data_IF_857327954298
#
_entry.id   IF_857327954298
#
_cell.length_a   1.000
_cell.length_b   1.000
_cell.length_c   1.000
_cell.angle_alpha   90.00
_cell.angle_beta   90.00
_cell.angle_gamma   90.00
#
_symmetry.space_group_name_H-M   'P 1'
#
loop_
_entity.id
_entity.type
_entity.pdbx_description
1 polymer ?
#
# COMPACT_ATOMS: atom_id res chain seq x y z
N UNK A 1 -17.14 19.97 5.92
CA UNK A 1 -17.58 18.97 6.34
C UNK A 1 -16.68 17.80 6.03
N UNK A 2 -15.24 17.51 6.81
CA UNK A 2 -14.40 16.78 6.20
C UNK A 2 -15.19 15.09 5.82
N UNK A 3 -14.62 14.64 4.78
CA UNK A 3 -15.37 13.47 4.54
C UNK A 3 -14.23 12.31 5.44
N UNK A 4 -16.05 11.29 5.87
CA UNK A 4 -15.41 10.15 6.42
C UNK A 4 -14.57 8.86 6.03
N UNK A 5 -14.66 7.97 6.75
CA UNK A 5 -13.81 6.38 5.96
C UNK A 5 -15.08 5.73 5.44
N UNK A 6 -16.44 6.39 6.31
CA UNK A 6 -16.99 5.52 5.91
C UNK A 6 -17.77 5.88 4.22
N UNK A 7 -18.01 7.14 3.94
CA UNK A 7 -18.27 7.63 2.62
C UNK A 7 -17.38 7.03 1.38
N UNK A 8 -15.71 7.15 1.88
CA UNK A 8 -14.80 6.51 0.83
C UNK A 8 -15.22 5.44 0.76
N UNK A 9 -14.82 4.48 1.76
CA UNK A 9 -15.11 2.93 1.75
C UNK A 9 -16.70 2.51 0.86
N UNK A 10 -17.72 3.22 0.65
CA UNK A 10 -18.82 2.81 0.21
C UNK A 10 -18.95 3.91 -1.28
N UNK A 11 -18.37 4.90 -1.87
CA UNK A 11 -17.55 5.21 -2.83
C UNK A 11 -16.91 4.03 -3.62
N UNK A 12 -15.76 3.54 -2.94
CA UNK A 12 -14.82 3.02 -3.13
C UNK A 12 -15.33 1.37 -3.98
N UNK A 13 -16.27 0.92 -2.91
CA UNK A 13 -16.72 -0.35 -3.22
C UNK A 13 -18.04 0.07 -4.33
N UNK A 14 -18.54 1.03 -4.46
CA UNK A 14 -19.64 1.51 -5.99
C UNK A 14 -18.82 1.41 -7.30
N UNK A 15 -17.26 1.62 -6.67
CA UNK A 15 -16.55 1.99 -8.55
C UNK A 15 -16.16 0.58 -8.62
N UNK A 16 -16.03 -0.21 -7.78
CA UNK A 16 -15.50 -1.40 -8.13
C UNK A 16 -16.79 -2.73 -8.37
N UNK A 17 -17.73 -2.36 -7.68
CA UNK A 17 -19.18 -3.14 -8.46
C UNK A 17 -19.38 -2.83 -9.78
N UNK A 18 -19.20 -1.35 -9.97
CA UNK A 18 -19.35 -0.93 -11.78
C UNK A 18 -18.40 -1.34 -12.64
N UNK A 19 -17.17 -1.43 -11.95
CA UNK A 19 -16.04 -2.00 -13.10
C UNK A 19 -16.10 -3.50 -12.70
N UNK A 20 -16.83 -4.46 -12.24
CA UNK A 20 -17.23 -5.59 -12.16
C UNK A 20 -18.31 -5.91 -13.48
N UNK A 21 -19.06 -4.92 -13.53
CA UNK A 21 -20.22 -4.91 -14.54
C UNK A 21 -19.44 -5.48 -15.71
N UNK A 22 -18.64 -4.35 -16.21
CA UNK A 22 -17.92 -4.05 -17.63
C UNK A 22 -16.48 -5.21 -17.38
N UNK A 23 -16.36 -6.24 -16.85
CA UNK A 23 -15.13 -7.21 -16.94
C UNK A 23 -13.87 -6.34 -16.35
N UNK A 24 -13.70 -5.46 -15.25
CA UNK A 24 -12.81 -4.97 -15.25
C UNK A 24 -12.32 -5.41 -13.65
N UNK A 25 -11.05 -5.71 -13.19
CA UNK A 25 -10.55 -5.97 -11.99
C UNK A 25 -10.03 -4.44 -11.16
N UNK A 26 -10.66 -4.21 -10.23
CA UNK A 26 -10.13 -3.04 -9.42
C UNK A 26 -10.35 -3.58 -7.87
N UNK A 27 -9.62 -3.23 -7.00
CA UNK A 27 -8.87 -3.30 -6.20
C UNK A 27 -8.43 -1.98 -5.40
N UNK A 28 -9.55 -1.64 -3.81
CA UNK A 28 -8.32 -0.40 -3.47
C UNK A 28 -7.38 -0.57 -2.32
N UNK A 29 -6.50 0.19 -2.49
CA UNK A 29 -5.11 0.37 -1.94
C UNK A 29 -5.38 1.35 -1.16
N UNK A 30 -3.81 1.36 -0.11
CA UNK A 30 -3.59 2.97 0.90
C UNK A 30 -4.24 2.56 1.87
N UNK A 31 -4.67 3.95 2.49
CA UNK A 31 -5.34 4.05 3.80
C UNK A 31 -7.03 3.71 3.80
N UNK A 32 -7.65 3.75 2.88
CA UNK A 32 -8.88 3.34 3.04
C UNK A 32 -9.25 1.65 2.85
N UNK A 33 -8.01 1.26 2.17
CA UNK A 33 -8.30 -0.52 2.35
C UNK A 33 -7.46 -0.74 3.27
N UNK A 34 -6.75 0.00 4.19
CA UNK A 34 -6.32 -0.36 5.68
C UNK A 34 -7.31 -0.45 6.25
N UNK A 35 -8.22 0.70 6.24
CA UNK A 35 -9.69 0.68 7.28
C UNK A 35 -10.62 -0.17 6.89
N UNK A 36 -10.49 -1.01 5.49
CA UNK A 36 -11.21 -2.16 5.60
C UNK A 36 -11.00 -3.55 6.41
N UNK A 37 -9.44 -3.29 5.88
CA UNK A 37 -9.07 -4.64 6.68
C UNK A 37 -9.26 -4.40 8.38
N UNK A 38 -9.00 -3.38 8.76
CA UNK A 38 -9.05 -2.96 10.29
C UNK A 38 -10.48 -3.46 11.15
N UNK A 39 -10.93 -3.91 11.48
CA UNK A 39 -11.85 -4.75 11.86
C UNK A 39 -12.05 -4.53 13.49
N UNK A 40 -10.87 -5.21 14.04
CA UNK A 40 -10.63 -5.65 15.59
C UNK A 40 -10.00 -3.84 16.27
N UNK A 41 -9.70 -3.87 15.61
CA UNK A 41 -8.58 -2.04 15.69
C UNK A 41 -9.19 -1.12 15.31
N UNK A 42 -10.41 -0.63 14.76
CA UNK A 42 -11.07 0.44 14.08
C UNK A 42 -10.68 1.55 15.23
N UNK A 43 -10.59 1.84 16.38
CA UNK A 43 -10.30 2.61 17.10
C UNK A 43 -9.37 3.60 16.92
N UNK A 44 -8.51 2.77 16.59
CA UNK A 44 -6.48 3.45 16.54
C UNK A 44 -6.97 4.31 15.45
N UNK A 45 -7.52 4.47 14.09
CA UNK A 45 -8.06 5.82 13.40
C UNK A 45 -8.14 6.90 14.15
N UNK A 46 -8.95 6.79 15.36
CA UNK A 46 -8.98 8.20 15.95
C UNK A 46 -8.48 8.39 16.83
N UNK A 47 -8.08 7.51 17.64
CA UNK A 47 -6.74 7.43 18.46
C UNK A 47 -5.13 7.97 18.26
N UNK A 48 -5.24 7.56 16.67
CA UNK A 48 -3.50 8.07 16.34
C UNK A 48 -4.07 9.26 15.33
N UNK A 49 -5.24 9.50 15.61
CA UNK A 49 -5.50 10.77 14.23
C UNK A 49 -5.48 10.91 12.87
N UNK A 50 -5.37 9.39 12.70
CA UNK A 50 -5.36 9.13 10.87
C UNK A 50 -6.72 9.60 10.24
N UNK A 51 -6.88 10.44 9.73
CA UNK A 51 -7.98 11.00 8.81
C UNK A 51 -8.06 9.81 7.65
N UNK A 52 -8.87 10.12 6.88
CA UNK A 52 -8.88 9.59 5.88
C UNK A 52 -8.23 10.18 4.64
N UNK A 53 -7.57 9.83 3.40
CA UNK A 53 -7.05 10.40 2.54
C UNK A 53 -8.17 10.09 1.03
N UNK A 54 -7.36 10.36 -0.17
CA UNK A 54 -7.75 9.96 -1.17
C UNK A 54 -8.09 8.32 -1.36
N UNK A 55 -8.97 8.42 -2.90
CA UNK A 55 -9.39 6.73 -2.99
C UNK A 55 -8.24 6.63 -3.90
N UNK A 56 -7.91 5.33 -3.50
CA UNK A 56 -6.81 4.27 -4.68
C UNK A 56 -6.91 3.26 -4.88
N UNK A 57 -6.24 3.02 -6.21
CA UNK A 57 -6.97 1.38 -6.61
C UNK A 57 -5.82 1.17 -8.02
N UNK A 58 -5.56 -0.48 -7.33
CA UNK A 58 -4.97 -0.89 -8.39
C UNK A 58 -5.67 -1.66 -9.66
N UNK A 59 -5.49 -1.93 -10.70
CA UNK A 59 -6.27 -2.47 -11.93
C UNK A 59 -5.45 -3.26 -12.70
N UNK A 60 -5.84 -3.92 -13.99
CA UNK A 60 -4.92 -4.75 -14.85
C UNK A 60 -4.95 -3.66 -16.30
N UNK A 61 -3.59 -3.51 -16.54
CA UNK A 61 -3.48 -3.06 -17.43
C UNK A 61 -4.31 -3.19 -18.75
N UNK A 62 -4.56 -4.43 -19.00
CA UNK A 62 -5.26 -4.81 -20.12
C UNK A 62 -6.99 -4.63 -19.95
N UNK A 63 -7.34 -4.04 -19.11
CA UNK A 63 -8.57 -3.42 -18.58
C UNK A 63 -8.65 -2.04 -18.54
N UNK A 64 -7.65 -1.19 -18.67
CA UNK A 64 -7.69 -0.24 -18.45
C UNK A 64 -8.73 0.93 -19.45
N UNK A 65 -9.33 0.00 -20.03
CA UNK A 65 -10.30 1.05 -20.78
C UNK A 65 -11.78 0.68 -20.30
N UNK A 66 -11.94 -0.32 -20.25
CA UNK A 66 -13.41 -1.14 -19.35
C UNK A 66 -13.30 -0.06 -18.10
N UNK A 67 -12.39 0.52 -17.12
CA UNK A 67 -12.21 1.10 -16.22
C UNK A 67 -12.60 2.43 -16.41
N UNK A 68 -11.98 3.07 -17.44
CA UNK A 68 -12.30 4.38 -18.01
C UNK A 68 -13.89 4.25 -18.24
N UNK A 69 -14.08 3.86 -18.98
CA UNK A 69 -15.70 3.59 -19.67
C UNK A 69 -16.48 3.16 -17.92
N UNK A 70 -15.94 2.76 -16.77
CA UNK A 70 -16.81 2.74 -15.50
C UNK A 70 -16.67 4.43 -15.18
N UNK A 71 -15.61 4.69 -15.20
CA UNK A 71 -15.46 6.61 -14.40
C UNK A 71 -15.89 7.45 -15.22
N UNK A 72 -16.55 7.03 -16.54
CA UNK A 72 -16.85 8.33 -17.15
C UNK A 72 -18.44 7.97 -17.11
N UNK A 73 -18.79 6.57 -16.74
CA UNK A 73 -20.50 6.41 -16.20
C UNK A 73 -21.03 6.78 -15.21
N UNK A 74 -19.92 6.55 -14.11
CA UNK A 74 -20.49 7.50 -12.95
C UNK A 74 -19.99 8.81 -13.01
N UNK A 75 -20.11 9.19 -13.48
CA UNK A 75 -19.87 10.84 -13.80
C UNK A 75 -18.20 11.27 -13.27
N UNK A 76 -17.43 10.99 -13.28
CA UNK A 76 -15.99 11.70 -12.65
C UNK A 76 -15.49 12.13 -13.77
N UNK A 77 -14.91 13.26 -13.66
CA UNK A 77 -13.84 14.15 -14.67
C UNK A 77 -12.74 13.64 -14.36
N UNK A 78 -11.99 13.08 -16.24
CA UNK A 78 -10.49 12.76 -16.20
C UNK A 78 -9.70 13.93 -16.10
N UNK A 79 -8.82 13.56 -15.35
CA UNK A 79 -7.12 14.66 -15.75
C UNK A 79 -6.93 14.19 -17.00
N UNK A 80 -7.35 15.14 -18.02
CA UNK A 80 -7.42 15.24 -19.29
C UNK A 80 -5.61 14.74 -19.68
N UNK A 81 -4.62 15.28 -19.12
CA UNK A 81 -3.23 15.10 -20.02
C UNK A 81 -2.89 13.64 -19.24
N UNK A 82 -2.96 13.28 -17.91
CA UNK A 82 -2.79 11.86 -17.25
C UNK A 82 -3.41 10.75 -18.00
N UNK A 83 -4.35 11.19 -18.25
CA UNK A 83 -5.55 9.76 -19.06
C UNK A 83 -5.59 9.56 -20.46
N UNK A 84 -4.69 11.19 -20.89
CA UNK A 84 -4.34 11.11 -22.44
C UNK A 84 -3.22 10.07 -22.80
N UNK A 85 -1.83 10.58 -21.49
CA UNK A 85 -0.51 10.33 -22.36
C UNK A 85 -0.51 9.09 -21.66
N UNK A 86 -1.02 8.34 -20.19
CA UNK A 86 -0.24 7.42 -19.22
C UNK A 86 -1.40 6.78 -18.84
N UNK A 87 -2.56 6.93 -19.64
CA UNK A 87 -3.85 6.25 -19.25
C UNK A 87 -4.12 4.70 -18.81
N UNK A 88 -2.90 4.00 -19.73
CA UNK A 88 -3.05 2.62 -19.18
C UNK A 88 -2.09 1.84 -18.23
N UNK A 89 -1.26 3.31 -18.10
CA UNK A 89 -0.33 2.69 -16.49
C UNK A 89 -1.30 3.37 -15.07
N UNK A 90 -1.63 5.11 -15.48
CA UNK A 90 -2.62 5.57 -14.67
C UNK A 90 -3.49 5.95 -15.06
N UNK A 91 -4.61 6.50 -14.28
CA UNK A 91 -5.59 7.26 -14.90
C UNK A 91 -6.17 8.18 -13.13
N UNK A 92 -6.17 9.16 -13.58
CA UNK A 92 -6.65 10.48 -11.81
C UNK A 92 -8.09 11.16 -12.77
N UNK A 93 -9.27 10.71 -11.40
CA UNK A 93 -10.61 11.44 -11.59
C UNK A 93 -10.72 12.02 -10.90
N UNK A 94 -11.75 12.64 -11.15
CA UNK A 94 -12.15 13.81 -10.12
C UNK A 94 -13.76 13.79 -9.86
N UNK A 95 -13.94 13.85 -8.51
CA UNK A 95 -15.51 14.06 -8.47
C UNK A 95 -15.32 15.44 -7.55
N UNK A 96 -16.33 16.05 -7.19
CA UNK A 96 -16.59 17.38 -6.32
C UNK A 96 -16.27 17.18 -4.80
N UNK A 97 -15.76 16.09 -4.62
CA UNK A 97 -15.21 15.44 -3.06
C UNK A 97 -14.33 14.96 -2.93
N UNK A 98 -13.32 14.34 -4.37
CA UNK A 98 -12.60 13.30 -4.22
C UNK A 98 -11.71 13.48 -5.69
N UNK A 99 -10.13 12.98 -5.29
CA UNK A 99 -9.41 12.68 -6.34
C UNK A 99 -9.25 11.43 -6.24
N UNK A 100 -9.17 10.38 -6.82
CA UNK A 100 -9.35 9.40 -7.24
C UNK A 100 -8.35 8.79 -8.73
N UNK A 101 -7.05 7.63 -7.96
CA UNK A 101 -6.06 7.48 -8.26
C UNK A 101 -5.88 6.24 -8.64
N UNK A 102 -5.47 5.61 -9.66
CA UNK A 102 -6.27 3.99 -10.59
C UNK A 102 -4.80 3.47 -10.95
N UNK A 103 -3.52 2.81 -10.52
CA UNK A 103 -2.80 2.13 -10.69
C UNK A 103 -2.89 1.36 -11.27
N UNK A 104 -2.12 0.74 -13.15
CA UNK A 104 -2.62 -0.59 -13.21
C UNK A 104 -0.97 -1.45 -13.46
N UNK A 105 -1.20 -2.72 -13.16
CA UNK A 105 -0.25 -4.09 -13.11
C UNK A 105 0.37 -3.45 -12.17
N UNK A 106 1.24 -2.33 -12.19
CA UNK A 106 3.06 -2.13 -11.45
C UNK A 106 2.32 -0.93 -10.19
N UNK A 107 2.83 -1.18 -8.88
CA UNK A 107 2.84 -0.01 -8.32
C UNK A 107 4.57 0.43 -8.05
N UNK A 108 4.57 1.62 -8.64
CA UNK A 108 5.54 2.46 -9.05
C UNK A 108 5.89 3.72 -8.23
N UNK A 109 6.92 3.21 -6.93
CA UNK A 109 6.94 4.84 -6.16
C UNK A 109 8.63 4.62 -6.48
N UNK A 110 9.00 4.82 -4.50
CA UNK A 110 10.19 4.50 -4.43
C UNK A 110 10.89 3.19 -5.05
N UNK A 111 10.02 2.31 -5.07
CA UNK A 111 10.40 0.90 -5.22
C UNK A 111 9.25 0.84 -6.27
N UNK A 112 9.40 -0.95 -6.83
CA UNK A 112 8.30 -1.30 -8.17
C UNK A 112 8.08 -2.60 -7.28
N UNK A 113 6.54 -3.13 -7.25
CA UNK A 113 5.76 -3.57 -7.03
C UNK A 113 4.93 -4.32 -8.21
N UNK A 114 5.13 -5.27 -8.38
CA UNK A 114 4.15 -6.18 -9.82
C UNK A 114 3.20 -6.62 -9.10
N UNK A 115 1.83 -6.37 -9.58
CA UNK A 115 0.94 -6.50 -8.76
C UNK A 115 -0.52 -7.36 -9.80
N UNK A 116 -0.02 -8.12 -10.75
CA UNK A 116 -0.50 -8.14 -11.47
C UNK A 116 -1.33 -9.81 -11.04
N UNK A 117 -0.79 -10.81 -10.67
CA UNK A 117 -1.17 -11.77 -10.26
C UNK A 117 -1.48 -11.88 -9.07
N UNK A 118 -1.78 -10.66 -7.97
CA UNK A 118 -2.08 -10.53 -6.87
C UNK A 118 -3.67 -10.00 -6.81
N UNK A 119 -4.05 -8.98 -7.55
CA UNK A 119 -5.52 -8.34 -7.48
C UNK A 119 -6.85 -9.80 -7.26
N UNK A 120 -6.15 -10.41 -7.64
CA UNK A 120 -6.96 -12.02 -7.39
C UNK A 120 -7.72 -12.75 -5.90
N UNK A 121 -6.42 -12.16 -5.05
CA UNK A 121 -5.99 -12.76 -3.53
C UNK A 121 -6.98 -12.74 -2.75
N UNK A 122 -7.33 -11.32 -3.08
CA UNK A 122 -8.18 -10.56 -1.95
C UNK A 122 -9.25 -9.89 -2.88
N UNK A 123 -10.51 -9.30 -1.84
CA UNK A 123 -11.42 -8.30 -2.06
C UNK A 123 -12.13 -7.57 -1.33
N UNK A 124 -12.47 -6.71 -1.47
CA UNK A 124 -12.47 -5.50 -2.19
C UNK A 124 -11.06 -4.99 -2.65
N UNK A 125 -9.81 -5.45 -1.44
CA UNK A 125 -8.85 -4.78 -1.46
C UNK A 125 -7.46 -5.81 -1.93
N UNK A 126 -6.24 -4.31 -2.17
CA UNK A 126 -5.17 -5.75 -1.87
C UNK A 126 -4.78 -6.21 -0.72
N UNK A 127 -3.86 -7.66 -0.80
CA UNK A 127 -3.74 -8.13 0.54
C UNK A 127 -3.33 -7.05 1.81
N UNK A 128 -3.30 -7.67 2.87
CA UNK A 128 -2.37 -6.85 3.75
C UNK A 128 -0.65 -7.04 3.49
N UNK A 129 -0.17 -7.93 3.19
CA UNK A 129 0.87 -8.01 2.31
C UNK A 129 1.46 -6.87 1.50
N UNK A 130 0.48 -6.43 0.27
CA UNK A 130 1.08 -5.76 -0.60
C UNK A 130 0.67 -4.13 0.04
N UNK A 131 -0.68 -3.79 1.02
CA UNK A 131 -0.77 -2.94 2.12
C UNK A 131 0.75 -2.55 3.09
N UNK A 132 1.33 -3.48 3.33
CA UNK A 132 2.31 -3.21 4.02
C UNK A 132 3.61 -3.22 3.13
N UNK A 133 3.94 -3.61 2.00
CA UNK A 133 4.66 -3.43 1.01
C UNK A 133 4.82 -1.95 0.18
N UNK A 134 3.55 -1.42 0.38
CA UNK A 134 2.85 0.25 -0.16
C UNK A 134 3.48 0.93 0.72
N UNK A 135 3.37 0.85 2.26
CA UNK A 135 3.75 1.82 3.30
C UNK A 135 4.96 1.81 3.11
N UNK A 136 5.57 0.34 3.38
CA UNK A 136 6.97 0.13 3.63
C UNK A 136 8.15 0.71 2.71
N UNK A 137 8.07 0.79 1.59
CA UNK A 137 8.98 1.25 0.84
C UNK A 137 9.16 2.72 0.58
N UNK A 138 8.27 3.42 1.16
CA UNK A 138 8.65 4.91 1.13
C UNK A 138 9.88 5.21 1.66
N UNK A 139 10.41 5.84 0.83
CA UNK A 139 11.81 5.93 1.51
C UNK A 139 12.15 7.81 2.56
N UNK A 140 11.27 8.85 2.31
CA UNK A 140 10.73 9.58 3.46
C UNK A 140 9.87 9.25 3.41
N UNK A 141 9.47 8.06 4.57
CA UNK A 141 8.28 7.95 5.15
C UNK A 141 7.85 8.78 6.28
N UNK A 142 6.57 9.31 5.81
CA UNK A 142 5.88 10.62 6.84
C UNK A 142 5.13 9.67 7.89
N UNK A 143 4.47 10.52 8.53
CA UNK A 143 3.71 10.38 10.05
C UNK A 143 2.06 9.57 9.89
N UNK A 144 1.95 9.45 8.42
CA UNK A 144 0.57 9.09 8.14
C UNK A 144 0.83 7.21 7.47
N UNK A 145 2.07 7.49 6.85
CA UNK A 145 2.55 5.66 6.65
C UNK A 145 3.50 5.00 7.69
N UNK A 146 3.28 5.74 8.85
CA UNK A 146 4.14 5.12 10.10
C UNK A 146 2.68 4.59 10.64
N UNK A 147 1.82 5.57 10.89
CA UNK A 147 0.35 5.49 11.52
C UNK A 147 -0.46 3.89 10.44
N UNK A 148 -0.17 4.34 9.46
CA UNK A 148 -0.80 2.92 8.71
C UNK A 148 0.04 1.63 8.63
N UNK A 149 0.93 1.90 9.09
CA UNK A 149 2.04 0.65 9.37
C UNK A 149 1.50 0.18 10.78
N UNK A 150 1.35 0.78 11.98
CA UNK A 150 1.29 0.87 13.15
C UNK A 150 -0.38 -0.36 13.36
N UNK A 151 -1.27 0.26 12.12
CA UNK A 151 -2.34 -0.08 12.54
C UNK A 151 -2.50 -1.59 11.53
N UNK A 152 -1.64 -1.37 10.46
CA UNK A 152 -1.62 -3.28 9.60
C UNK A 152 -0.71 -4.01 10.99
N UNK A 153 0.22 -3.71 11.60
CA UNK A 153 1.10 -4.64 12.76
C UNK A 153 0.16 -4.81 13.76
N UNK A 154 -1.60 -4.07 14.06
CA UNK A 154 -1.61 -4.59 15.10
C UNK A 154 -2.73 -5.14 14.60
N UNK A 155 -3.27 -4.96 13.74
CA UNK A 155 -4.83 -5.54 13.42
C UNK A 155 -3.91 -7.08 12.50
N UNK A 156 -3.15 -7.28 11.45
CA UNK A 156 -2.58 -8.59 11.35
C UNK A 156 -1.50 -9.20 11.90
N UNK A 157 -1.60 -10.69 11.98
CA UNK A 157 -1.12 -11.50 12.55
C UNK A 157 0.60 -11.60 11.37
N UNK A 158 1.50 -11.99 11.97
CA UNK A 158 2.86 -12.52 10.52
C UNK A 158 2.49 -13.80 10.41
N UNK A 159 2.14 -14.34 9.24
CA UNK A 159 2.34 -15.70 8.51
C UNK A 159 2.59 -15.85 7.44
N UNK A 160 2.34 -17.60 6.90
CA UNK A 160 3.28 -17.63 5.58
C UNK A 160 2.11 -17.72 4.68
N UNK A 161 0.88 -17.39 4.41
CA UNK A 161 0.16 -17.45 3.24
C UNK A 161 -0.68 -15.95 3.60
N UNK A 162 -1.49 -15.34 2.08
CA UNK A 162 -1.87 -14.38 2.32
C UNK A 162 -3.57 -13.88 2.96
N UNK A 163 -3.93 -15.57 3.88
CA UNK A 163 -5.32 -15.57 4.30
C UNK A 163 -5.18 -14.64 5.66
N UNK A 164 -5.85 -12.98 5.19
CA UNK A 164 -5.53 -12.01 6.31
C UNK A 164 -4.30 -12.22 7.47
N UNK A 165 -3.37 -12.37 6.81
CA UNK A 165 -2.01 -12.00 7.73
C UNK A 165 -1.12 -10.95 6.75
N UNK A 166 0.01 -11.19 7.55
CA UNK A 166 1.75 -10.61 6.36
C UNK A 166 2.36 -11.68 6.52
N UNK A 167 1.84 -12.04 4.66
CA UNK A 167 2.73 -13.20 4.52
C UNK A 167 4.28 -12.99 4.30
N UNK A 168 5.35 -13.54 5.17
CA UNK A 168 6.37 -13.28 5.26
C UNK A 168 7.05 -14.11 4.30
N UNK A 169 6.52 -15.34 3.42
CA UNK A 169 7.22 -16.12 2.39
C UNK A 169 7.23 -14.87 1.45
N UNK A 170 5.80 -14.28 0.80
CA UNK A 170 5.50 -13.46 -0.19
C UNK A 170 6.71 -12.11 0.15
N UNK A 171 6.79 -11.74 0.83
CA UNK A 171 7.65 -10.41 1.56
C UNK A 171 9.12 -10.98 1.34
N UNK A 172 9.42 -11.93 1.93
CA UNK A 172 10.76 -12.36 1.90
C UNK A 172 11.56 -12.41 0.70
N UNK A 173 10.06 -12.92 -0.68
CA UNK A 173 10.69 -13.15 -1.84
C UNK A 173 10.78 -12.28 -2.57
N UNK A 174 9.56 -10.92 -2.41
CA UNK A 174 10.06 -9.35 -3.05
C UNK A 174 11.34 -8.46 -2.92
N UNK A 175 11.50 -8.92 -1.81
CA UNK A 175 12.74 -7.69 -0.89
C UNK A 175 13.92 -8.61 -0.65
N UNK A 176 13.93 -9.66 -1.28
CA UNK A 176 15.04 -11.31 -1.79
C UNK A 176 15.50 -10.76 -2.87
N UNK A 177 14.91 -10.25 -3.92
CA UNK A 177 14.94 -10.02 -5.47
C UNK A 177 15.62 -8.73 -5.45
N UNK A 178 14.85 -7.66 -4.62
CA UNK A 178 15.86 -6.20 -4.73
C UNK A 178 16.20 -6.18 -3.54
N UNK A 179 17.88 -5.39 -3.50
CA UNK A 179 18.49 -4.84 -2.44
C UNK A 179 17.99 -3.97 -1.86
N UNK A 180 17.90 -2.78 -3.06
CA UNK A 180 17.14 -0.97 -2.27
C UNK A 180 15.92 -1.42 -1.46
N UNK A 181 14.69 -2.28 -2.11
CA UNK A 181 13.60 -1.96 -1.40
C UNK A 181 13.68 -3.15 0.04
N UNK A 182 14.71 -4.10 0.11
CA UNK A 182 14.94 -4.80 1.37
C UNK A 182 15.67 -3.25 2.55
N UNK A 183 16.37 -2.91 1.62
CA UNK A 183 17.26 -1.73 2.31
C UNK A 183 16.46 -0.76 3.03
N UNK A 184 15.59 -0.12 2.63
CA UNK A 184 14.32 0.50 2.94
C UNK A 184 13.35 0.14 3.71
N UNK A 185 13.54 -0.94 3.40
CA UNK A 185 12.10 -1.66 4.33
C UNK A 185 13.13 -2.09 5.66
N UNK A 186 14.32 -2.41 5.60
CA UNK A 186 15.17 -2.71 7.24
C UNK A 186 15.31 -1.23 7.75
N UNK A 187 15.55 -0.30 7.18
CA UNK A 187 15.43 1.46 7.55
C UNK A 187 14.11 1.87 8.42
N UNK A 188 13.12 1.43 7.59
CA UNK A 188 11.79 1.75 8.16
C UNK A 188 11.14 0.93 9.20
N UNK A 189 11.88 -0.31 9.06
CA UNK A 189 11.13 -0.78 10.49
C UNK A 189 11.59 -0.62 11.45
N UNK A 190 13.18 -0.24 11.81
CA UNK A 190 14.40 0.67 12.52
C UNK A 190 13.17 1.77 12.80
N UNK A 191 12.84 2.36 12.02
CA UNK A 191 12.41 3.93 12.26
C UNK A 191 11.01 3.63 13.33
N UNK A 192 10.14 2.78 12.58
CA UNK A 192 8.64 2.24 12.91
C UNK A 192 9.39 2.10 14.65
N UNK A 193 10.13 0.78 14.85
CA UNK A 193 10.30 0.51 15.87
C UNK A 193 10.79 1.51 16.91
N UNK A 194 11.31 2.71 16.69
CA UNK A 194 11.76 3.48 17.60
C UNK A 194 10.58 4.33 18.01
N UNK A 195 9.72 4.95 16.86
CA UNK A 195 8.94 5.81 16.80
C UNK A 195 7.44 5.85 17.55
N UNK A 196 7.54 3.70 17.12
CA UNK A 196 6.03 3.27 17.87
C UNK A 196 6.32 3.26 19.94
N UNK A 197 7.64 3.94 20.89
CA UNK A 197 7.48 4.56 21.95
C UNK A 197 7.02 6.25 21.90
N UNK A 198 7.35 6.75 20.93
CA UNK A 198 6.32 7.96 21.32
C UNK A 198 4.92 8.36 21.07
N UNK A 199 4.22 7.13 20.51
CA UNK A 199 2.78 7.49 20.56
C UNK A 199 1.98 6.92 22.08
N UNK A 200 2.00 7.98 22.49
CA UNK A 200 1.62 7.99 24.12
C UNK A 200 0.05 7.62 23.82
N UNK A 201 -0.51 7.34 22.81
CA UNK A 201 -1.97 6.46 22.75
C UNK A 201 -1.87 5.07 22.52
N UNK A 202 -0.70 4.58 21.76
CA UNK A 202 -0.60 2.82 22.55
C UNK A 202 -0.65 2.49 23.61
N UNK A 203 -1.54 1.44 23.81
CA UNK A 203 -1.14 0.56 25.04
C UNK A 203 0.46 -0.24 25.11
N UNK A 204 0.86 -0.14 26.23
CA UNK A 204 2.09 -1.07 26.19
C UNK A 204 2.40 -2.84 25.31
N UNK A 205 1.29 -3.05 25.54
CA UNK A 205 0.91 -4.76 25.22
C UNK A 205 0.79 -4.32 23.58
N UNK A 206 0.32 -2.94 22.78
CA UNK A 206 0.37 -2.98 21.60
C UNK A 206 1.80 -2.58 20.86
N UNK A 207 2.31 -1.81 21.68
CA UNK A 207 3.70 -1.26 21.37
C UNK A 207 4.45 -2.41 21.62
N UNK A 208 4.44 -3.52 22.41
CA UNK A 208 4.62 -4.46 22.50
C UNK A 208 4.62 -5.59 21.30
N UNK A 209 3.32 -5.61 20.67
CA UNK A 209 2.77 -6.58 20.03
C UNK A 209 4.13 -5.63 18.40
N UNK A 210 3.89 -4.86 18.59
CA UNK A 210 4.48 -3.94 16.80
C UNK A 210 5.83 -4.68 17.43
N UNK A 211 6.87 -4.21 18.33
CA UNK A 211 8.31 -4.66 18.33
C UNK A 211 8.30 -6.13 17.95
N UNK A 212 7.07 -6.39 18.72
CA UNK A 212 7.80 -8.21 17.94
C UNK A 212 7.27 -8.39 16.83
N UNK A 213 6.26 -8.13 16.31
CA UNK A 213 6.10 -8.16 14.65
C UNK A 213 6.93 -8.29 13.68
N UNK A 214 7.79 -6.70 13.78
CA UNK A 214 9.21 -6.04 13.88
C UNK A 214 10.33 -6.96 13.52
N UNK A 215 10.21 -7.43 14.89
CA UNK A 215 11.47 -8.80 14.88
C UNK A 215 11.38 -9.53 13.73
N UNK A 216 10.55 -10.41 13.73
CA UNK A 216 9.85 -11.12 13.62
C UNK A 216 9.79 -11.07 11.89
N UNK A 217 9.36 -10.02 11.11
CA UNK A 217 9.83 -9.63 9.95
C UNK A 217 11.01 -9.75 9.55
N UNK A 218 11.91 -8.87 10.31
CA UNK A 218 13.06 -8.54 10.46
C UNK A 218 14.00 -10.13 10.07
N UNK A 219 13.65 -10.56 10.88
CA UNK A 219 14.51 -11.97 11.26
C UNK A 219 13.90 -13.03 9.46
N UNK A 220 12.45 -13.27 9.51
CA UNK A 220 12.37 -13.66 7.75
C UNK A 220 13.15 -12.89 6.59
N UNK A 221 13.31 -11.95 6.77
CA UNK A 221 13.95 -10.88 5.83
C UNK A 221 15.12 -11.53 5.71
N UNK A 222 15.58 -11.51 6.99
CA UNK A 222 17.45 -11.91 7.10
C UNK A 222 17.57 -13.47 6.28
N UNK A 223 16.42 -14.37 6.67
CA UNK A 223 16.71 -15.58 6.55
C UNK A 223 15.85 -15.74 5.18
N UNK A 224 15.52 -14.86 4.39
CA UNK A 224 14.94 -15.13 3.01
C UNK A 224 16.02 -15.45 2.07
N UNK A 225 16.64 -16.21 0.93
CA UNK A 225 16.80 -16.23 -0.19
C UNK A 225 17.21 -14.82 -0.89
N UNK A 226 18.64 -14.43 -1.33
CA UNK A 226 18.63 -13.76 -1.96
C UNK A 226 19.45 -13.90 -3.32
N UNK A 227 18.92 -13.08 -4.53
CA UNK A 227 18.99 -13.61 -5.62
C UNK A 227 20.69 -13.34 -6.26
N UNK A 228 21.25 -13.67 -7.41
CA UNK A 228 21.87 -12.69 -7.67
C UNK A 228 22.13 -11.36 -7.63
N UNK A 229 21.26 -10.91 -8.19
CA UNK A 229 21.18 -9.91 -8.96
C UNK A 229 21.18 -8.91 -7.37
N UNK A 230 20.56 -9.62 -6.16
CA UNK A 230 20.33 -9.04 -4.80
C UNK A 230 21.90 -8.72 -4.49
N UNK A 231 22.46 -9.88 -4.46
CA UNK A 231 24.25 -9.80 -3.87
C UNK A 231 25.04 -8.63 -5.01
N UNK A 232 24.70 -9.06 -6.04
CA UNK A 232 25.83 -7.91 -6.67
C UNK A 232 25.32 -6.39 -6.76
N UNK A 233 24.00 -5.93 -6.28
CA UNK A 233 23.61 -4.88 -5.60
C UNK A 233 24.11 -4.72 -4.24
N UNK A 234 24.01 -5.56 -3.03
CA UNK A 234 24.70 -5.16 -1.86
C UNK A 234 26.50 -4.78 -2.27
N UNK A 235 27.22 -5.25 -3.03
CA UNK A 235 28.66 -5.18 -2.77
C UNK A 235 28.26 -3.62 -3.24
N UNK A 236 27.56 -3.05 -3.96
CA UNK A 236 27.83 -1.55 -4.48
C UNK A 236 26.83 -0.53 -2.90
N UNK A 237 25.97 -1.13 -2.17
CA UNK A 237 25.32 -0.81 -1.07
C UNK A 237 25.01 0.58 -1.65
N UNK A 238 24.93 1.81 -0.35
CA UNK A 238 24.40 2.68 -0.46
C UNK A 238 25.67 3.95 -1.61
N UNK A 239 26.46 3.60 -1.79
CA UNK A 239 27.44 4.61 -3.03
C UNK A 239 26.88 4.98 -4.23
N UNK A 240 25.49 4.07 -4.48
CA UNK A 240 24.48 4.26 -5.44
C UNK A 240 23.21 4.40 -5.28
N UNK A 241 22.53 5.58 -5.69
CA UNK A 241 20.98 5.71 -5.30
C UNK A 241 20.39 4.20 -5.97
N UNK A 242 19.66 3.71 -4.65
CA UNK A 242 18.94 2.62 -4.55
C UNK A 242 17.35 2.39 -4.77
N UNK A 243 16.49 3.48 -4.67
CA UNK A 243 15.55 3.83 -5.10
C UNK A 243 14.97 4.97 -6.18
N UNK A 244 14.03 4.69 -6.79
CA UNK A 244 13.43 6.28 -7.54
C UNK A 244 12.93 7.46 -6.43
N UNK A 245 13.85 8.83 -7.51
CA UNK A 245 13.02 9.80 -6.62
C UNK A 245 11.70 10.03 -7.16
N UNK A 246 10.40 10.10 -6.22
CA UNK A 246 9.53 10.54 -6.76
C UNK A 246 9.60 12.06 -6.12
N UNK A 247 9.05 12.79 -6.50
CA UNK A 247 8.87 14.11 -6.88
C UNK A 247 7.61 14.16 -5.81
N UNK A 248 7.16 14.45 -4.60
CA UNK A 248 6.10 14.88 -4.15
C UNK A 248 5.50 16.40 -5.07
N UNK A 249 4.02 15.34 -5.50
CA UNK A 249 3.34 16.89 -6.08
C UNK A 249 3.10 17.40 -4.89
N UNK A 250 3.26 18.94 -4.76
CA UNK A 250 2.80 19.73 -3.80
C UNK A 250 1.45 19.93 -4.15
N UNK A 251 0.72 19.55 -3.21
CA UNK A 251 -1.34 19.75 -3.47
C UNK A 251 -1.68 21.31 -2.49
#
# INVERSE_FOLDING_TARGET
>A
MGQDFDSLVKEGLQIIQEAEKRQAVLRLMGGVAIRIHTQNHADLFERLNRAPGDLDFMGLKKQSWNVRETMKGLGYEPNQQVNAYHGHKRQIWYSPRNQIDILFDIFEMCHVIDMKDRLKIDYPTITPSDLFLQKIQIVQINEKDIKDLIILLLEHETGEDDKNSINLKYIGRVLGDDWGFWYTTNLNLDKLDKLVENYSQLKAEEKQTIHSRVKVIKDALNAAPKSLKWRLRERIGTKAQWYNVVEEVIR
#
